data_IF_022155907795
#
_entry.id   IF_022155907795
#
_cell.length_a   1.000
_cell.length_b   1.000
_cell.length_c   1.000
_cell.angle_alpha   90.00
_cell.angle_beta   90.00
_cell.angle_gamma   90.00
#
_symmetry.space_group_name_H-M   'P 1'
#
loop_
_entity.id
_entity.type
_entity.pdbx_description
1 polymer ?
#
# COMPACT_ATOMS: atom_id res chain seq x y z
N UNK A 1 1.13 -13.34 -28.16
CA UNK A 1 0.51 -11.60 -28.00
C UNK A 1 -0.54 -11.59 -27.28
N UNK A 2 -0.85 -11.49 -25.69
CA UNK A 2 -2.00 -11.08 -25.39
C UNK A 2 -2.01 -9.76 -24.87
N UNK A 3 -3.16 -8.99 -25.44
CA UNK A 3 -3.13 -7.47 -25.89
C UNK A 3 -3.90 -7.67 -23.99
N UNK A 4 -3.43 -6.45 -23.11
CA UNK A 4 -3.57 -5.83 -21.71
C UNK A 4 -4.50 -5.06 -22.23
N UNK A 5 -5.19 -5.97 -21.94
CA UNK A 5 -6.86 -5.04 -21.91
C UNK A 5 -7.31 -4.33 -20.49
N UNK A 6 -6.86 -3.45 -20.10
CA UNK A 6 -7.43 -2.56 -18.96
C UNK A 6 -9.01 -2.51 -18.79
N UNK A 7 -9.63 -3.41 -18.41
CA UNK A 7 -11.16 -2.92 -18.20
C UNK A 7 -11.78 -2.49 -17.11
N UNK A 8 -12.14 -1.37 -16.93
CA UNK A 8 -12.54 -0.61 -15.76
C UNK A 8 -14.38 -1.05 -15.79
N UNK A 9 -14.98 -1.49 -14.73
CA UNK A 9 -16.27 -1.47 -14.27
C UNK A 9 -17.53 -0.49 -14.32
N UNK A 10 -16.80 1.09 -14.84
CA UNK A 10 -17.45 1.96 -14.95
C UNK A 10 -17.41 2.28 -16.66
N UNK A 11 -18.57 2.65 -17.15
CA UNK A 11 -18.50 1.98 -18.62
C UNK A 11 -17.76 3.58 -19.43
N UNK A 12 -17.51 4.99 -18.61
CA UNK A 12 -16.93 5.64 -19.10
C UNK A 12 -15.26 5.35 -18.48
N UNK A 13 -14.96 4.89 -17.98
CA UNK A 13 -13.83 4.32 -17.56
C UNK A 13 -12.76 3.64 -18.49
N UNK A 14 -13.67 2.16 -18.63
CA UNK A 14 -13.72 1.86 -19.46
C UNK A 14 -13.03 1.94 -21.19
N UNK A 15 -13.72 3.42 -20.94
CA UNK A 15 -13.14 3.82 -22.57
C UNK A 15 -11.98 4.54 -22.72
N UNK A 16 -11.27 4.81 -21.64
CA UNK A 16 -9.69 5.24 -21.22
C UNK A 16 -9.11 4.05 -21.59
N UNK A 17 -9.23 2.80 -21.19
CA UNK A 17 -8.32 1.85 -21.23
C UNK A 17 -8.36 1.11 -22.65
N UNK A 18 -8.61 1.94 -23.75
CA UNK A 18 -8.57 2.10 -25.19
C UNK A 18 -7.97 2.72 -26.02
N UNK A 19 -6.30 2.36 -25.96
CA UNK A 19 -5.17 3.29 -26.76
C UNK A 19 -5.62 2.90 -28.01
N UNK A 20 -5.71 4.13 -28.99
CA UNK A 20 -6.01 3.51 -30.15
C UNK A 20 -4.38 3.75 -31.07
N UNK A 21 -3.32 3.20 -31.76
CA UNK A 21 -2.79 2.59 -32.76
C UNK A 21 -1.16 2.37 -31.33
N UNK A 22 -0.86 1.28 -32.21
CA UNK A 22 0.23 0.70 -32.09
C UNK A 22 1.62 1.33 -31.92
N UNK A 23 1.06 2.30 -30.66
CA UNK A 23 2.57 3.15 -30.07
C UNK A 23 3.27 2.06 -29.03
N UNK A 24 4.63 2.04 -29.48
CA UNK A 24 5.24 0.65 -28.07
C UNK A 24 4.75 1.18 -26.54
N UNK A 25 4.81 0.00 -26.20
CA UNK A 25 4.04 0.12 -24.57
C UNK A 25 5.24 0.74 -23.87
N UNK A 26 5.41 1.86 -23.42
CA UNK A 26 6.38 2.47 -22.03
C UNK A 26 5.07 1.83 -21.04
N UNK A 27 5.63 1.27 -20.34
CA UNK A 27 4.62 0.24 -19.47
C UNK A 27 3.79 1.12 -18.39
N UNK A 28 2.62 1.48 -18.77
CA UNK A 28 2.10 1.94 -18.28
C UNK A 28 0.98 1.37 -17.03
N UNK A 29 1.58 1.68 -15.81
CA UNK A 29 0.86 0.77 -14.28
C UNK A 29 -0.29 1.88 -14.16
N UNK A 30 -0.58 2.95 -14.92
CA UNK A 30 -1.84 3.28 -14.25
C UNK A 30 -2.25 4.60 -14.96
N UNK A 31 -3.84 4.84 -15.39
CA UNK A 31 -4.00 6.12 -16.05
C UNK A 31 -5.20 6.55 -15.43
N UNK A 32 -5.27 8.51 -16.07
CA UNK A 32 -6.29 9.03 -15.52
C UNK A 32 -6.01 10.33 -16.48
N UNK A 33 -7.27 11.14 -16.34
CA UNK A 33 -7.44 12.44 -17.24
C UNK A 33 -7.25 13.61 -16.55
N UNK A 34 -5.86 14.54 -16.66
CA UNK A 34 -5.63 15.62 -16.38
C UNK A 34 -6.89 16.28 -15.64
N UNK A 35 -7.21 17.09 -14.73
CA UNK A 35 -8.32 17.49 -14.25
C UNK A 35 -9.45 17.01 -14.14
N UNK A 36 -9.58 15.89 -14.48
CA UNK A 36 -11.45 15.36 -14.59
C UNK A 36 -12.06 15.56 -13.21
N UNK A 37 -11.19 16.03 -11.81
CA UNK A 37 -12.09 15.60 -10.98
C UNK A 37 -13.78 16.84 -10.85
N UNK A 38 -14.37 16.31 -10.17
CA UNK A 38 -15.91 16.88 -10.32
C UNK A 38 -16.46 16.96 -11.83
N UNK A 39 -16.73 15.85 -12.36
CA UNK A 39 -16.87 15.79 -13.94
C UNK A 39 -17.62 14.34 -14.02
N UNK A 40 -19.18 13.92 -14.23
CA UNK A 40 -19.95 12.84 -14.43
C UNK A 40 -18.38 11.96 -15.27
N UNK A 41 -18.10 12.75 -16.17
CA UNK A 41 -17.15 11.63 -17.39
C UNK A 41 -15.72 11.29 -16.67
N UNK A 42 -15.32 11.76 -16.05
CA UNK A 42 -13.84 12.04 -16.24
C UNK A 42 -13.20 11.99 -14.84
N UNK A 43 -14.14 11.96 -14.04
CA UNK A 43 -13.63 11.76 -12.44
C UNK A 43 -13.38 10.60 -12.18
N UNK A 44 -12.35 9.96 -12.84
CA UNK A 44 -11.84 8.51 -12.78
C UNK A 44 -10.43 7.85 -12.51
N UNK A 45 -9.98 7.06 -12.21
CA UNK A 45 -8.44 6.67 -12.72
C UNK A 45 -8.59 5.38 -12.38
N UNK A 46 -7.49 4.64 -12.68
CA UNK A 46 -7.35 3.24 -13.23
C UNK A 46 -5.66 3.07 -12.55
N UNK A 47 -5.24 1.83 -12.04
CA UNK A 47 -4.38 1.74 -11.74
C UNK A 47 -3.96 0.00 -11.83
N UNK A 48 -2.73 -0.07 -11.60
CA UNK A 48 -2.33 -1.54 -11.76
C UNK A 48 -2.11 -1.95 -10.34
N UNK A 49 -2.44 -3.52 -10.07
CA UNK A 49 -2.39 -4.27 -8.87
C UNK A 49 -2.18 -5.45 -8.77
N UNK A 50 -1.18 -6.31 -8.52
CA UNK A 50 -1.16 -7.23 -7.75
C UNK A 50 -0.30 -8.13 -9.23
N UNK A 51 0.03 -7.33 -10.39
CA UNK A 51 0.88 -7.87 -11.63
C UNK A 51 1.75 -8.86 -11.32
N UNK A 52 2.38 -9.92 -11.85
CA UNK A 52 3.28 -10.69 -11.78
C UNK A 52 3.30 -10.93 -13.64
N UNK A 53 4.87 -11.45 -14.11
CA UNK A 53 5.48 -11.33 -15.66
C UNK A 53 4.61 -12.32 -15.58
N UNK A 54 5.75 -13.31 -17.26
CA UNK A 54 4.89 -14.46 -17.36
C UNK A 54 5.84 -15.47 -16.40
N UNK A 55 7.21 -15.54 -16.13
CA UNK A 55 7.92 -15.92 -15.40
C UNK A 55 7.23 -16.19 -13.79
N UNK A 56 5.75 -15.45 -13.10
CA UNK A 56 5.75 -15.00 -11.96
C UNK A 56 6.46 -14.42 -11.23
N UNK A 57 7.60 -13.26 -11.28
CA UNK A 57 8.25 -12.31 -10.78
C UNK A 57 7.06 -11.67 -11.17
N UNK A 58 7.51 -10.68 -10.08
CA UNK A 58 6.72 -9.55 -9.16
C UNK A 58 6.87 -8.13 -10.37
N UNK A 59 5.94 -7.80 -10.82
CA UNK A 59 5.65 -6.00 -11.36
C UNK A 59 6.20 -5.28 -10.19
N UNK A 60 6.24 -3.78 -10.22
CA UNK A 60 6.38 -2.76 -9.42
C UNK A 60 5.06 -2.99 -8.64
N UNK A 61 3.68 -3.00 -9.52
CA UNK A 61 2.45 -3.01 -8.68
C UNK A 61 2.21 -4.52 -7.96
N UNK A 62 2.95 -5.32 -8.02
CA UNK A 62 2.56 -6.29 -6.96
C UNK A 62 2.19 -6.28 -5.56
N UNK A 63 3.31 -5.49 -5.16
CA UNK A 63 3.25 -5.05 -3.39
C UNK A 63 2.82 -3.82 -3.38
N UNK A 64 2.93 -2.95 -2.26
CA UNK A 64 2.85 -1.66 -1.95
C UNK A 64 3.04 -0.69 -3.02
N UNK A 65 3.81 -0.82 -3.91
CA UNK A 65 4.35 0.51 -4.64
C UNK A 65 2.91 0.34 -5.50
N UNK A 66 1.84 -0.53 -6.09
CA UNK A 66 0.67 0.17 -6.04
C UNK A 66 0.33 1.58 -5.56
N UNK A 67 0.09 1.84 -4.42
CA UNK A 67 -0.50 2.78 -3.50
C UNK A 67 0.30 3.91 -4.38
N UNK A 68 1.29 3.96 -4.64
CA UNK A 68 1.80 5.28 -5.50
C UNK A 68 1.80 5.31 -6.79
N UNK A 69 1.36 4.21 -6.97
CA UNK A 69 0.92 4.63 -8.86
C UNK A 69 -0.86 5.27 -8.79
N UNK A 70 -1.54 4.53 -7.58
CA UNK A 70 -2.85 5.17 -7.09
C UNK A 70 -2.77 6.69 -6.96
N UNK A 71 -1.58 7.04 -6.44
CA UNK A 71 -1.17 8.42 -5.95
C UNK A 71 -1.37 9.34 -7.12
N UNK A 72 -0.45 8.83 -7.89
CA UNK A 72 0.08 9.65 -9.10
C UNK A 72 -1.61 9.71 -10.18
N UNK A 73 -2.07 8.70 -10.26
CA UNK A 73 -3.26 8.77 -10.92
C UNK A 73 -4.30 9.84 -10.45
N UNK A 74 -4.65 9.83 -9.42
CA UNK A 74 -5.29 10.64 -8.24
C UNK A 74 -4.82 12.00 -8.67
N UNK A 75 -3.53 12.45 -8.47
CA UNK A 75 -3.19 13.54 -8.99
C UNK A 75 -2.89 14.26 -10.36
N UNK A 76 -3.08 13.23 -10.93
CA UNK A 76 -3.83 13.39 -12.83
C UNK A 76 -4.79 13.99 -12.46
N UNK A 77 -6.14 13.12 -11.59
CA UNK A 77 -7.33 13.42 -12.10
C UNK A 77 -7.43 14.91 -11.19
N UNK A 78 -6.74 15.29 -9.89
CA UNK A 78 -6.87 16.27 -9.27
C UNK A 78 -6.03 17.86 -10.16
N UNK A 79 -5.68 17.64 -11.59
CA UNK A 79 -5.12 18.79 -12.08
C UNK A 79 -3.30 18.82 -12.58
N UNK A 80 -2.67 17.91 -11.52
CA UNK A 80 -1.39 17.58 -11.90
C UNK A 80 -1.10 17.18 -12.58
N UNK A 81 0.27 18.26 -13.74
CA UNK A 81 1.12 17.22 -14.88
C UNK A 81 2.27 16.45 -14.23
N UNK A 82 2.76 15.62 -14.73
CA UNK A 82 4.23 15.11 -14.57
C UNK A 82 5.32 16.80 -14.27
N UNK A 83 6.05 16.41 -13.00
CA UNK A 83 7.31 17.04 -12.56
C UNK A 83 8.10 16.89 -14.23
N UNK A 84 8.97 18.48 -14.07
CA UNK A 84 9.61 18.91 -14.97
C UNK A 84 8.79 18.80 -16.83
N UNK A 85 7.83 18.49 -16.64
CA UNK A 85 6.57 18.58 -17.99
C UNK A 85 6.52 20.17 -18.14
N UNK A 86 6.82 21.12 -18.59
CA UNK A 86 6.50 22.33 -19.03
C UNK A 86 6.34 23.28 -16.90
N UNK A 87 7.01 22.78 -16.31
CA UNK A 87 7.16 23.24 -15.30
C UNK A 87 8.39 23.07 -14.49
N UNK A 88 8.89 24.41 -13.27
CA UNK A 88 10.23 23.97 -12.98
C UNK A 88 11.01 22.75 -12.11
N UNK A 89 9.84 22.09 -11.81
CA UNK A 89 10.80 21.00 -10.87
C UNK A 89 10.71 19.86 -11.14
N UNK A 90 12.03 19.19 -10.52
CA UNK A 90 12.94 17.94 -10.84
C UNK A 90 11.83 17.11 -11.54
N UNK A 91 11.91 16.23 -12.61
CA UNK A 91 11.61 15.14 -13.52
C UNK A 91 11.52 14.11 -12.68
N UNK A 92 12.72 13.76 -11.67
CA UNK A 92 12.88 12.58 -11.06
C UNK A 92 12.41 12.92 -9.33
N UNK A 93 12.26 12.02 -8.46
CA UNK A 93 12.28 11.93 -6.83
C UNK A 93 10.50 12.31 -6.47
N UNK A 94 9.95 12.76 -6.69
CA UNK A 94 8.33 12.99 -6.28
C UNK A 94 7.49 11.92 -7.14
N UNK A 95 6.45 12.03 -6.46
CA UNK A 95 5.12 11.28 -6.49
C UNK A 95 4.48 11.72 -8.36
N UNK A 96 4.93 12.68 -9.14
CA UNK A 96 4.54 13.04 -10.16
C UNK A 96 5.44 12.86 -11.43
N UNK A 97 6.51 12.01 -10.90
CA UNK A 97 7.79 11.91 -11.68
C UNK A 97 7.13 10.74 -13.10
N UNK A 98 7.52 11.84 -14.14
CA UNK A 98 7.17 10.70 -15.33
C UNK A 98 7.37 9.37 -15.22
N UNK A 99 8.65 8.78 -15.19
CA UNK A 99 9.21 7.42 -14.66
C UNK A 99 9.05 6.98 -12.95
N UNK A 100 8.51 5.99 -12.47
CA UNK A 100 8.72 5.46 -11.36
C UNK A 100 9.64 5.26 -11.10
N UNK A 101 10.56 5.37 -10.52
CA UNK A 101 11.53 4.86 -9.39
C UNK A 101 11.74 3.94 -8.13
N UNK A 102 12.46 3.27 -7.86
CA UNK A 102 12.05 1.90 -7.01
C UNK A 102 12.43 2.09 -5.70
N UNK A 103 13.31 3.34 -5.68
CA UNK A 103 14.08 4.32 -4.35
C UNK A 103 13.36 5.72 -4.36
N UNK A 104 12.46 5.46 -2.97
CA UNK A 104 11.96 6.65 -2.44
C UNK A 104 10.64 6.98 -3.29
N UNK A 105 10.30 8.71 -3.70
CA UNK A 105 9.18 9.18 -4.30
C UNK A 105 7.99 9.12 -3.23
N UNK A 106 8.41 9.79 -2.31
CA UNK A 106 6.87 9.59 -1.08
C UNK A 106 6.17 10.85 -1.06
N UNK A 107 7.06 11.62 -1.34
CA UNK A 107 6.72 13.29 -1.40
C UNK A 107 6.56 14.07 -2.91
N UNK A 108 5.53 15.33 -2.42
CA UNK A 108 5.11 15.98 -3.43
C UNK A 108 5.86 17.22 -4.01
N UNK A 109 6.26 17.48 -5.10
CA UNK A 109 6.83 18.57 -5.54
C UNK A 109 5.99 20.04 -5.08
N UNK A 110 6.84 20.77 -5.62
CA UNK A 110 6.16 22.55 -5.51
C UNK A 110 5.37 22.39 -6.07
N UNK A 111 5.90 21.94 -7.45
CA UNK A 111 4.90 22.13 -8.47
C UNK A 111 3.27 21.26 -8.19
N UNK A 112 3.49 20.14 -8.11
CA UNK A 112 2.29 19.65 -7.31
C UNK A 112 1.11 20.28 -6.37
N UNK A 113 1.97 20.51 -5.13
CA UNK A 113 1.55 20.90 -4.12
C UNK A 113 0.66 22.45 -4.47
N UNK A 114 1.23 23.60 -5.57
CA UNK A 114 0.50 24.64 -6.06
C UNK A 114 -0.80 24.10 -6.49
N UNK A 115 -0.64 23.02 -7.58
CA UNK A 115 -2.21 23.04 -8.22
C UNK A 115 -3.35 22.73 -7.19
N UNK A 116 -3.19 22.26 -5.73
CA UNK A 116 -3.89 21.86 -4.74
C UNK A 116 -4.53 23.07 -4.71
N UNK A 117 -3.58 24.14 -4.47
CA UNK A 117 -4.57 25.42 -4.35
C UNK A 117 -5.29 25.83 -4.89
N UNK A 118 -5.56 25.65 -6.28
CA UNK A 118 -6.91 25.47 -7.77
C UNK A 118 -7.83 25.08 -7.57
N UNK A 119 -7.52 23.74 -6.71
CA UNK A 119 -8.88 22.62 -5.64
C UNK A 119 -9.88 23.81 -5.38
N UNK A 120 -9.57 24.77 -4.56
CA UNK A 120 -10.30 25.37 -3.97
C UNK A 120 -11.79 25.60 -4.52
N UNK A 121 -11.36 25.95 -5.93
CA UNK A 121 -12.86 26.42 -6.85
C UNK A 121 -13.65 25.19 -6.94
N UNK A 122 -13.19 24.06 -6.20
CA UNK A 122 -14.21 22.40 -7.22
C UNK A 122 -15.07 22.32 -5.75
N UNK A 123 -16.20 22.96 -5.58
CA UNK A 123 -16.98 22.34 -4.67
C UNK A 123 -17.43 21.12 -4.05
N UNK A 124 -17.45 20.62 -5.14
CA UNK A 124 -17.40 19.10 -5.11
C UNK A 124 -16.32 18.09 -4.14
N UNK A 125 -15.54 18.42 -3.44
CA UNK A 125 -14.60 18.28 -2.59
C UNK A 125 -14.91 18.78 -1.66
N UNK A 126 -15.44 19.58 -1.27
CA UNK A 126 -16.07 20.36 -0.15
C UNK A 126 -17.11 19.53 0.84
N UNK A 127 -17.78 18.74 0.92
CA UNK A 127 -18.84 18.10 1.23
C UNK A 127 -18.13 16.95 1.90
N UNK A 128 -18.76 16.38 3.45
CA UNK A 128 -18.26 15.24 3.75
C UNK A 128 -18.91 14.00 3.70
N UNK A 129 -18.40 12.76 3.46
CA UNK A 129 -19.18 11.66 3.15
C UNK A 129 -20.02 11.76 3.92
N UNK A 130 -21.44 11.40 3.76
CA UNK A 130 -22.52 11.65 4.56
C UNK A 130 -22.55 9.99 5.86
N UNK A 131 -21.98 9.04 5.04
CA UNK A 131 -21.52 8.00 5.70
C UNK A 131 -20.57 7.58 5.63
N UNK A 132 -19.25 7.33 6.57
CA UNK A 132 -18.17 6.49 6.24
C UNK A 132 -18.67 5.38 6.91
N UNK A 133 -18.25 4.19 6.06
CA UNK A 133 -18.66 2.84 6.18
C UNK A 133 -17.30 2.54 7.37
N UNK A 134 -17.84 2.04 8.95
CA UNK A 134 -17.01 1.59 9.27
C UNK A 134 -15.27 1.01 8.92
N UNK A 135 -15.83 0.54 8.00
CA UNK A 135 -14.78 -0.50 7.18
C UNK A 135 -13.76 0.55 6.10
N UNK A 136 -14.34 1.91 6.32
CA UNK A 136 -13.36 2.70 5.49
C UNK A 136 -13.24 3.89 6.26
N UNK A 137 -13.21 3.46 7.93
CA UNK A 137 -12.52 4.72 8.59
C UNK A 137 -11.17 4.17 9.07
N UNK A 138 -9.86 4.40 7.86
CA UNK A 138 -8.93 4.36 7.49
C UNK A 138 -8.18 5.00 9.34
N UNK A 139 -8.59 6.12 9.98
CA UNK A 139 -7.99 6.05 11.17
C UNK A 139 -7.78 5.60 12.37
N UNK A 140 -8.36 4.26 11.98
CA UNK A 140 -7.78 2.97 12.81
C UNK A 140 -6.46 2.58 12.75
N UNK A 141 -5.62 2.75 12.11
CA UNK A 141 -4.08 2.41 11.96
C UNK A 141 -3.61 3.61 11.98
N UNK A 142 -3.85 4.82 12.75
CA UNK A 142 -2.97 6.01 13.22
C UNK A 142 -2.15 6.48 12.24
N UNK A 143 -2.30 6.41 10.83
CA UNK A 143 -1.47 7.11 9.73
C UNK A 143 -0.06 5.99 9.90
N UNK A 144 0.23 4.83 10.34
CA UNK A 144 0.75 4.23 10.34
C UNK A 144 0.57 2.57 9.85
N UNK A 145 0.75 2.31 8.33
CA UNK A 145 0.20 1.54 7.70
C UNK A 145 0.93 0.21 8.17
N UNK A 146 2.23 0.53 8.21
CA UNK A 146 3.50 -0.08 8.61
C UNK A 146 3.59 -1.20 10.03
N UNK A 147 2.78 -0.40 11.01
CA UNK A 147 2.57 -1.62 12.31
C UNK A 147 1.70 -2.73 11.85
N UNK A 148 0.76 -2.34 11.19
CA UNK A 148 -0.12 -3.70 10.27
C UNK A 148 0.48 -4.70 9.83
N UNK A 149 1.29 -3.70 8.64
CA UNK A 149 2.27 -4.54 7.98
C UNK A 149 3.42 -4.07 7.67
N UNK A 150 4.16 -4.80 8.80
CA UNK A 150 6.03 -4.74 9.08
C UNK A 150 6.33 -5.52 7.68
N UNK A 151 7.86 -4.82 7.47
CA UNK A 151 8.67 -5.48 6.84
C UNK A 151 8.35 -6.69 5.98
N UNK A 152 8.34 -7.83 7.06
CA UNK A 152 8.04 -8.89 6.27
C UNK A 152 7.07 -9.01 5.46
N UNK A 153 6.07 -8.96 5.99
CA UNK A 153 4.68 -8.88 5.25
C UNK A 153 4.08 -7.97 4.15
N UNK A 154 5.21 -6.80 4.06
CA UNK A 154 5.49 -5.97 2.51
C UNK A 154 6.09 -7.14 1.96
N UNK A 155 6.73 -7.64 2.53
CA UNK A 155 7.11 -8.91 1.37
C UNK A 155 6.33 -9.75 0.76
N UNK A 156 6.04 -10.39 1.76
CA UNK A 156 4.70 -11.85 1.61
C UNK A 156 4.03 -11.10 0.75
N UNK A 157 3.48 -9.94 0.49
CA UNK A 157 2.32 -9.40 -0.41
C UNK A 157 2.95 -8.86 -1.72
N UNK A 158 4.26 -8.42 -1.60
CA UNK A 158 4.99 -8.63 -2.92
C UNK A 158 5.34 -9.80 -3.82
N UNK A 159 6.20 -10.90 -3.15
CA UNK A 159 6.04 -12.39 -3.60
C UNK A 159 5.26 -13.23 -3.83
N UNK A 160 3.67 -13.01 -3.03
CA UNK A 160 3.18 -13.82 -2.96
C UNK A 160 3.09 -15.07 -2.01
N UNK A 161 4.16 -15.10 -1.34
CA UNK A 161 4.98 -15.90 -0.71
C UNK A 161 4.76 -15.79 0.77
N UNK A 162 4.27 -16.67 1.71
CA UNK A 162 4.05 -16.19 2.78
C UNK A 162 5.81 -16.59 4.09
N UNK A 163 6.49 -17.21 2.76
CA UNK A 163 8.10 -17.55 3.81
C UNK A 163 9.00 -16.62 2.75
N UNK A 164 8.44 -15.45 2.20
CA UNK A 164 9.37 -14.33 1.98
C UNK A 164 9.84 -13.63 3.42
N UNK A 165 10.88 -13.00 3.02
CA UNK A 165 11.92 -12.71 4.24
C UNK A 165 12.29 -11.14 3.69
N UNK A 166 12.99 -10.27 4.69
CA UNK A 166 13.32 -9.16 4.60
C UNK A 166 14.86 -9.29 3.99
N UNK A 167 15.31 -8.75 2.86
CA UNK A 167 17.01 -8.63 2.48
C UNK A 167 17.49 -7.59 2.94
N UNK A 168 17.85 -7.71 4.60
CA UNK A 168 19.04 -6.42 5.32
C UNK A 168 20.41 -6.34 4.89
N UNK A 169 20.51 -5.31 3.88
CA UNK A 169 21.73 -4.69 3.32
C UNK A 169 22.96 -4.16 4.74
N UNK A 170 24.02 -5.19 4.54
CA UNK A 170 24.63 -4.26 5.39
C UNK A 170 25.31 -2.79 5.52
N UNK A 171 25.31 -1.98 4.00
CA UNK A 171 25.95 -0.75 4.21
C UNK A 171 25.16 0.03 4.53
N UNK A 172 24.03 0.03 5.54
CA UNK A 172 23.01 0.97 5.84
C UNK A 172 22.60 1.49 5.26
N UNK A 173 21.91 0.97 4.46
CA UNK A 173 20.79 1.64 3.10
C UNK A 173 19.27 1.51 3.94
N UNK A 174 18.42 2.51 4.47
CA UNK A 174 17.66 2.34 5.09
C UNK A 174 16.29 1.47 4.38
N UNK A 175 15.66 0.64 4.99
CA UNK A 175 14.06 -0.16 4.54
C UNK A 175 13.25 1.05 4.22
N UNK A 176 13.37 2.26 4.86
CA UNK A 176 12.19 3.32 4.49
C UNK A 176 12.41 3.88 3.09
N UNK A 177 13.89 4.09 2.98
CA UNK A 177 14.04 4.56 1.22
C UNK A 177 13.86 3.68 0.51
N UNK A 178 14.12 2.21 0.64
CA UNK A 178 14.22 0.74 -0.49
C UNK A 178 14.12 -0.41 0.80
N UNK A 179 13.06 -1.11 0.47
CA UNK A 179 12.80 -2.34 1.35
C UNK A 179 13.24 -3.45 0.11
N UNK A 180 14.01 -4.41 0.46
CA UNK A 180 14.62 -5.52 -0.33
C UNK A 180 13.92 -6.74 0.36
N UNK A 181 13.56 -7.79 -0.90
CA UNK A 181 12.89 -9.02 -0.48
C UNK A 181 13.60 -9.84 -1.18
N UNK A 182 13.80 -11.51 -0.32
CA UNK A 182 13.84 -12.58 -1.17
C UNK A 182 12.68 -13.66 -0.49
N UNK A 183 13.25 -15.00 -1.59
CA UNK A 183 12.24 -16.05 -0.90
C UNK A 183 13.21 -17.40 -1.23
N UNK A 184 13.06 -18.54 -0.43
CA UNK A 184 13.79 -19.65 -0.79
C UNK A 184 12.80 -20.29 -2.24
N UNK A 185 11.89 -20.23 -2.42
CA UNK A 185 11.79 -20.84 -3.88
C UNK A 185 12.68 -20.29 -4.88
N UNK A 186 13.14 -19.06 -5.03
CA UNK A 186 14.31 -18.28 -6.25
C UNK A 186 15.69 -17.66 -5.20
N UNK A 187 16.53 -18.82 -4.28
CA UNK A 187 17.50 -18.55 -4.06
C UNK A 187 18.55 -17.55 -5.09
N UNK A 188 18.73 -16.45 -4.21
CA UNK A 188 20.31 -15.22 -4.77
C UNK A 188 19.35 -14.28 -5.34
N UNK A 189 17.98 -14.18 -5.55
CA UNK A 189 17.30 -13.42 -6.11
C UNK A 189 16.58 -12.34 -5.11
N UNK A 190 16.93 -11.22 -5.52
CA UNK A 190 16.27 -10.15 -4.60
C UNK A 190 15.52 -9.20 -5.54
N UNK A 191 14.42 -8.66 -4.94
CA UNK A 191 12.72 -7.80 -5.40
C UNK A 191 13.41 -7.22 -4.87
N UNK A 192 12.85 -5.85 -5.31
CA UNK A 192 12.68 -3.97 -4.67
C UNK A 192 10.92 -4.10 -4.38
N UNK A 193 10.79 -4.08 -3.09
CA UNK A 193 9.09 -3.72 -2.98
C UNK A 193 8.94 -2.21 -2.68
N UNK A 194 10.08 -1.13 -2.90
CA UNK A 194 9.89 0.55 -3.00
C UNK A 194 10.15 0.66 -1.38
N UNK A 195 9.90 1.51 -1.26
CA UNK A 195 10.31 2.37 0.43
C UNK A 195 9.04 1.61 1.17
N UNK A 196 9.66 1.16 2.21
CA UNK A 196 8.82 0.79 3.55
C UNK A 196 7.78 1.55 3.74
N UNK A 197 6.35 1.08 3.93
CA UNK A 197 5.47 1.91 4.80
C UNK A 197 5.86 2.69 6.11
N UNK A 198 5.11 3.71 6.21
CA UNK A 198 5.04 4.82 7.33
C UNK A 198 4.86 3.87 8.57
N UNK A 199 5.58 3.58 9.12
CA UNK A 199 5.00 3.29 11.01
C UNK A 199 5.72 1.59 10.82
N UNK A 200 6.87 1.21 10.00
CA UNK A 200 7.46 0.21 9.63
C UNK A 200 8.73 0.64 10.73
N UNK A 201 9.14 -0.33 11.23
CA UNK A 201 9.97 -0.56 12.21
C UNK A 201 11.27 -0.73 10.89
N UNK A 202 12.88 0.07 11.28
CA UNK A 202 13.24 0.37 10.56
C UNK A 202 15.18 0.14 11.80
N UNK A 203 14.51 0.48 12.56
CA UNK A 203 15.78 -0.35 13.93
C UNK A 203 15.49 0.06 14.91
N UNK A 204 16.12 -0.72 16.11
CA UNK A 204 15.04 -0.42 17.55
C UNK A 204 14.59 0.62 18.12
N UNK A 205 13.63 0.93 18.08
CA UNK A 205 13.07 2.23 18.53
C UNK A 205 12.58 3.20 17.49
N UNK A 206 12.56 2.95 16.34
CA UNK A 206 13.04 3.88 15.30
C UNK A 206 11.80 3.14 13.96
N UNK A 207 11.27 3.85 13.71
CA UNK A 207 10.04 4.02 12.46
C UNK A 207 10.17 4.35 11.16
N UNK A 208 9.74 4.41 9.84
CA UNK A 208 9.81 4.87 8.79
C UNK A 208 8.56 6.07 8.85
N UNK A 209 8.72 6.90 8.59
CA UNK A 209 8.33 8.22 8.18
C UNK A 209 8.89 9.12 6.91
N UNK A 210 7.82 9.27 5.65
CA UNK A 210 7.96 9.96 4.51
C UNK A 210 9.36 9.59 4.33
N UNK A 211 9.53 8.23 3.97
CA UNK A 211 11.00 7.74 3.65
C UNK A 211 11.75 7.99 4.84
N UNK A 212 12.18 8.47 6.03
CA UNK A 212 13.28 8.55 7.02
C UNK A 212 13.10 7.55 7.96
N UNK A 213 14.07 7.31 8.07
CA UNK A 213 14.06 6.07 9.30
C UNK A 213 14.28 6.81 11.16
N UNK A 214 13.02 7.51 11.86
CA UNK A 214 12.67 8.88 12.86
C UNK A 214 12.52 7.94 14.08
N UNK A 215 13.22 8.12 15.57
CA UNK A 215 12.26 7.83 16.49
C UNK A 215 11.27 7.63 16.40
N UNK A 216 10.36 6.56 17.28
CA UNK A 216 9.33 6.52 17.47
C UNK A 216 8.70 7.44 18.51
N UNK A 217 8.33 8.13 18.82
CA UNK A 217 7.60 9.16 19.30
C UNK A 217 6.15 9.04 20.39
N UNK A 218 5.42 8.02 19.65
CA UNK A 218 4.26 7.35 19.87
C UNK A 218 4.97 6.05 21.16
N UNK A 219 5.97 5.85 21.29
CA UNK A 219 6.30 4.95 21.90
C UNK A 219 6.89 5.72 23.19
N UNK A 220 6.41 5.19 24.45
CA UNK A 220 6.94 5.79 25.72
C UNK A 220 8.75 5.79 25.47
N UNK A 221 9.20 6.94 25.96
CA UNK A 221 10.79 6.66 25.85
C UNK A 221 11.31 5.15 26.93
N UNK A 222 12.53 4.94 26.19
CA UNK A 222 13.22 4.00 27.40
C UNK A 222 13.91 4.42 28.51
N UNK A 223 13.08 4.32 29.67
CA UNK A 223 13.57 4.63 31.46
C UNK A 223 15.05 4.78 30.92
N UNK A 224 16.04 5.74 31.01
CA UNK A 224 17.75 5.58 31.15
C UNK A 224 17.81 5.35 32.61
N UNK A 225 17.26 4.22 32.97
CA UNK A 225 18.12 3.47 34.25
C UNK A 225 18.99 2.61 34.25
N UNK A 226 20.29 3.05 34.18
CA UNK A 226 21.39 1.19 34.11
C UNK A 226 20.58 0.15 34.84
N UNK A 227 20.49 -1.02 33.86
CA UNK A 227 19.70 -2.15 34.64
C UNK A 227 20.87 -3.00 35.57
N UNK A 228 20.12 -2.56 36.92
CA UNK A 228 20.97 -3.37 38.24
C UNK A 228 20.64 -4.72 37.69
N UNK A 229 21.71 -5.48 37.86
CA UNK A 229 21.45 -7.09 37.99
C UNK A 229 20.29 -7.30 38.71
N UNK A 230 18.91 -7.46 38.28
CA UNK A 230 18.27 -8.38 38.97
C UNK A 230 17.59 -9.45 38.13
N UNK A 231 18.05 -10.65 38.30
CA UNK A 231 17.35 -11.67 38.81
C UNK A 231 16.03 -12.08 37.75
N UNK A 232 16.38 -12.93 36.65
CA UNK A 232 15.03 -13.49 35.08
C UNK A 232 14.42 -14.47 36.22
N UNK A 233 13.44 -13.72 36.49
CA UNK A 233 12.37 -14.10 37.08
C UNK A 233 10.76 -13.54 36.33
N UNK A 234 10.67 -14.06 35.26
CA UNK A 234 8.97 -13.48 34.95
C UNK A 234 8.52 -14.62 33.99
N UNK A 235 7.50 -14.85 34.73
CA UNK A 235 6.34 -16.13 34.25
C UNK A 235 5.91 -15.32 33.15
N UNK A 236 5.96 -15.26 31.65
CA UNK A 236 5.48 -14.60 30.76
C UNK A 236 3.61 -15.28 31.06
N UNK A 237 2.45 -14.10 30.79
CA UNK A 237 1.25 -14.46 30.47
C UNK A 237 0.86 -15.50 29.68
N UNK A 238 0.09 -16.32 29.44
CA UNK A 238 0.16 -16.78 28.64
C UNK A 238 -1.54 -16.10 27.85
N UNK A 239 -0.95 -16.26 26.65
CA UNK A 239 -2.08 -15.94 25.73
C UNK A 239 -3.69 -17.03 25.54
N UNK A 240 -4.97 -16.14 25.15
CA UNK A 240 -5.40 -18.00 25.02
C UNK A 240 -5.28 -17.53 23.27
N UNK A 241 -5.90 -18.86 22.62
CA UNK A 241 -5.55 -18.72 21.18
C UNK A 241 -6.78 -17.66 20.39
N UNK A 242 -6.32 -17.39 19.30
CA UNK A 242 -6.31 -16.60 18.18
C UNK A 242 -8.27 -17.13 17.85
N UNK A 243 -9.18 -16.57 17.75
CA UNK A 243 -10.41 -16.38 17.74
C UNK A 243 -10.72 -15.27 16.07
N UNK A 244 -11.90 -15.84 15.51
CA UNK A 244 -12.07 -15.07 14.65
C UNK A 244 -13.51 -13.54 15.00
N UNK A 245 -13.07 -12.57 14.95
CA UNK A 245 -14.03 -11.74 15.32
C UNK A 245 -15.05 -10.95 14.19
N UNK A 246 -15.19 -11.96 12.99
CA UNK A 246 -16.17 -11.22 12.20
C UNK A 246 -15.55 -12.62 11.24
N UNK A 247 -16.82 -12.90 10.29
CA UNK A 247 -17.10 -13.69 9.20
C UNK A 247 -15.90 -13.50 8.01
N UNK A 248 -15.17 -14.59 7.52
CA UNK A 248 -14.84 -14.24 6.63
C UNK A 248 -15.42 -13.03 5.42
N UNK A 249 -14.64 -11.83 5.23
CA UNK A 249 -14.90 -10.72 4.58
C UNK A 249 -14.03 -10.78 2.75
N UNK A 250 -15.02 -11.08 2.00
CA UNK A 250 -15.03 -10.67 0.56
C UNK A 250 -15.76 -10.12 -0.20
N UNK A 251 -15.29 -8.87 -1.20
CA UNK A 251 -16.01 -7.68 -2.16
C UNK A 251 -15.52 -8.25 -3.45
N UNK A 252 -14.92 -9.38 -3.62
CA UNK A 252 -14.08 -9.19 -4.78
C UNK A 252 -13.98 -10.85 -5.27
N UNK A 253 -14.85 -11.05 -6.94
CA UNK A 253 -14.50 -12.23 -7.72
C UNK A 253 -14.62 -13.59 -6.77
N UNK A 254 -15.32 -14.68 -8.10
CA UNK A 254 -14.92 -15.72 -8.18
C UNK A 254 -13.23 -16.39 -8.18
N UNK A 255 -12.93 -17.42 -7.21
CA UNK A 255 -11.78 -17.83 -6.50
C UNK A 255 -10.28 -16.36 -5.70
N UNK A 256 -11.48 -15.51 -5.42
CA UNK A 256 -10.49 -14.72 -4.30
C UNK A 256 -10.21 -15.20 -2.69
N UNK A 257 -9.11 -15.41 -2.21
CA UNK A 257 -8.92 -15.27 -0.73
C UNK A 257 -10.04 -13.66 -0.19
N UNK A 258 -10.56 -14.26 0.90
CA UNK A 258 -10.98 -13.18 1.83
C UNK A 258 -10.35 -12.97 3.37
N UNK A 259 -10.66 -11.77 3.72
CA UNK A 259 -9.18 -11.91 4.79
C UNK A 259 -10.36 -11.84 6.02
N UNK A 260 -9.76 -12.36 7.21
CA UNK A 260 -10.48 -12.74 8.64
C UNK A 260 -9.73 -12.53 9.81
N UNK A 261 -10.63 -11.12 10.44
CA UNK A 261 -10.10 -10.29 11.51
C UNK A 261 -9.98 -11.69 12.77
N UNK A 262 -8.65 -11.68 13.48
CA UNK A 262 -8.48 -12.80 14.55
C UNK A 262 -8.17 -11.92 15.37
N UNK A 263 -8.39 -12.53 16.94
CA UNK A 263 -7.99 -11.98 18.24
C UNK A 263 -8.24 -13.11 19.30
N UNK A 264 -7.52 -12.58 20.18
CA UNK A 264 -6.63 -13.44 21.19
C UNK A 264 -7.05 -12.69 22.59
N UNK A 265 -7.41 -13.30 23.33
CA UNK A 265 -7.67 -12.62 25.04
C UNK A 265 -6.55 -13.12 25.91
N UNK A 266 -5.42 -12.07 26.77
CA UNK A 266 -4.52 -13.14 27.93
C UNK A 266 -5.58 -13.42 28.66
N UNK A 267 -5.14 -14.75 29.47
CA UNK A 267 -5.82 -15.48 30.24
C UNK A 267 -5.13 -15.62 31.99
N UNK A 268 -3.56 -14.32 31.53
CA UNK A 268 -3.34 -14.56 32.64
C UNK A 268 -3.24 -12.99 33.46
N UNK A 269 -3.36 -13.06 34.56
CA UNK A 269 -3.70 -11.90 35.34
C UNK A 269 -2.30 -10.68 35.54
N UNK A 270 -1.45 -11.24 34.85
CA UNK A 270 -0.14 -10.30 34.30
C UNK A 270 0.26 -9.50 33.39
N UNK A 271 -1.02 -9.54 32.79
CA UNK A 271 -0.68 -9.06 31.32
C UNK A 271 0.21 -9.55 30.24
N UNK A 272 0.16 -9.79 29.31
CA UNK A 272 0.61 -10.57 28.08
C UNK A 272 1.00 -9.81 26.76
N UNK A 273 2.30 -10.24 26.74
CA UNK A 273 3.14 -9.01 25.90
C UNK A 273 2.83 -9.72 24.28
N UNK A 274 2.82 -8.64 23.65
CA UNK A 274 2.65 -8.87 22.16
C UNK A 274 1.30 -8.27 21.73
N UNK A 275 0.71 -8.66 20.23
CA UNK A 275 -0.69 -8.28 19.73
C UNK A 275 -1.67 -9.04 20.04
N UNK A 276 -3.10 -8.32 20.18
CA UNK A 276 -4.25 -9.19 20.72
C UNK A 276 -5.00 -9.44 19.28
N UNK A 277 -4.58 -8.34 18.63
CA UNK A 277 -5.30 -8.68 17.14
C UNK A 277 -4.33 -8.62 15.89
N UNK A 278 -5.00 -9.65 14.90
CA UNK A 278 -4.06 -10.09 13.74
C UNK A 278 -5.36 -10.08 12.27
N UNK A 279 -4.61 -10.39 11.74
CA UNK A 279 -5.72 -10.73 10.16
C UNK A 279 -4.66 -11.71 9.32
N UNK A 280 -5.89 -12.78 9.09
CA UNK A 280 -5.56 -13.69 8.03
C UNK A 280 -6.07 -14.17 6.93
N UNK A 281 -6.14 -14.62 5.98
CA UNK A 281 -6.66 -14.93 4.42
C UNK A 281 -7.42 -16.09 5.23
N UNK A 282 -8.68 -16.01 4.27
CA UNK A 282 -9.35 -17.32 4.64
C UNK A 282 -10.15 -17.55 3.03
N UNK A 283 -10.25 -18.60 2.52
CA UNK A 283 -11.75 -18.66 1.77
C UNK A 283 -12.93 -18.55 1.77
N UNK A 284 -13.40 -17.19 0.77
CA UNK A 284 -14.97 -17.34 0.52
C UNK A 284 -15.50 -18.24 0.00
N UNK A 285 -16.26 -19.06 0.13
CA UNK A 285 -16.87 -20.21 -0.73
C UNK A 285 -18.39 -19.67 -1.07
N UNK A 286 -18.98 -18.01 -1.09
CA UNK A 286 -20.03 -18.04 -1.20
C UNK A 286 -20.10 -16.71 -2.81
N UNK A 287 -20.33 -17.66 -3.58
CA UNK A 287 -19.99 -17.64 -5.24
C UNK A 287 -21.83 -16.45 -5.21
N UNK A 288 -21.39 -15.20 -5.45
CA UNK A 288 -21.74 -14.42 -6.27
C UNK A 288 -21.98 -14.23 -7.54
N UNK A 289 -22.63 -14.81 -8.11
CA UNK A 289 -22.49 -14.83 -9.90
C UNK A 289 -22.55 -13.71 -10.64
N UNK A 290 -21.67 -13.04 -11.14
CA UNK A 290 -21.04 -11.97 -11.84
C UNK A 290 -19.87 -12.34 -13.06
N UNK A 291 -20.45 -12.04 -14.52
CA UNK A 291 -19.75 -12.83 -15.31
C UNK A 291 -18.64 -11.79 -15.75
N UNK A 292 -17.71 -13.03 -15.97
CA UNK A 292 -16.47 -12.88 -16.94
C UNK A 292 -16.24 -10.78 -16.03
N UNK A 293 -14.73 -11.01 -15.80
CA UNK A 293 -13.67 -9.67 -15.51
C UNK A 293 -12.74 -9.42 -14.56
N UNK A 294 -11.66 -9.23 -14.69
CA UNK A 294 -10.69 -8.69 -13.63
C UNK A 294 -10.73 -7.48 -12.87
N UNK A 295 -10.65 -7.74 -11.63
CA UNK A 295 -10.43 -6.79 -10.84
C UNK A 295 -9.62 -5.56 -11.09
N UNK A 296 -10.58 -4.34 -11.76
CA UNK A 296 -9.52 -3.16 -11.37
C UNK A 296 -10.40 -2.51 -10.20
N UNK A 297 -9.45 -1.99 -9.39
CA UNK A 297 -9.94 -0.98 -8.14
C UNK A 297 -10.13 0.30 -8.76
N UNK A 298 -11.25 0.62 -9.45
CA UNK A 298 -11.87 2.18 -9.85
C UNK A 298 -12.46 2.50 -8.53
N UNK A 299 -11.49 3.64 -8.02
CA UNK A 299 -12.19 4.68 -6.44
C UNK A 299 -12.71 5.85 -7.32
N UNK A 300 -14.46 6.07 -7.45
CA UNK A 300 -14.78 6.86 -7.91
C UNK A 300 -14.29 7.72 -6.65
N UNK A 301 -13.51 9.37 -6.55
CA UNK A 301 -13.73 10.02 -6.06
C UNK A 301 -15.01 11.00 -5.86
#
# INVERSE_FOLDING_TARGET
DIPKHIMGHDRNCSRMGYIPNNRPIISILGLATVGGVCTEKYSCIIAELGTTNEYGNPYPSSGFTAIYILAHEIGHNLGMHHDGNSNYCPKEGFIMSPSRGTSGEVSWSTCSSQVLQTLQTKTCLHDKPKKMAPTMNHSKFQEYPGRVWGAKKQCEVLLRDTEAEVWSVENGESICNILRCHNKQRPGKLYVSGPALDGTECSPGRICKSGDCIRDTSSPAPSTTPPSKESKVTSEGVWGDWKPVEDCQSQCLVKSKGYQSMRRVCKSNIGCEGRDEDSVLCKDEKVGIVFDHLNCFITTA
#
